data_IF_745802129754
#
_entry.id   IF_745802129754
#
_cell.length_a   1.000
_cell.length_b   1.000
_cell.length_c   1.000
_cell.angle_alpha   90.00
_cell.angle_beta   90.00
_cell.angle_gamma   90.00
#
_symmetry.space_group_name_H-M   'P 1'
#
loop_
_entity.id
_entity.type
_entity.pdbx_description
1 polymer ?
#
# COMPACT_ATOMS: atom_id res chain seq x y z
N UNK A 1 -51.83 12.86 -4.40
CA UNK A 1 -50.95 14.19 -4.90
C UNK A 1 -50.03 14.30 -4.16
N UNK A 2 -48.65 13.98 -4.33
CA UNK A 2 -47.96 15.10 -2.83
C UNK A 2 -46.44 14.53 -3.98
N UNK A 3 -46.14 15.51 -4.74
CA UNK A 3 -44.95 15.07 -5.27
C UNK A 3 -43.67 14.82 -4.58
N UNK A 4 -42.76 13.97 -5.01
CA UNK A 4 -41.16 14.23 -3.78
C UNK A 4 -40.40 15.18 -4.71
N UNK A 5 -39.63 15.74 -4.02
CA UNK A 5 -38.27 16.86 -4.08
C UNK A 5 -37.56 16.07 -5.00
N UNK A 6 -37.17 16.18 -6.42
CA UNK A 6 -35.86 15.84 -6.87
C UNK A 6 -34.77 16.59 -6.81
N UNK A 7 -33.86 16.52 -5.84
CA UNK A 7 -32.75 17.26 -6.14
C UNK A 7 -31.09 16.39 -5.67
N UNK A 8 -30.77 15.88 -6.39
CA UNK A 8 -29.18 16.24 -6.82
C UNK A 8 -28.79 15.55 -5.56
N UNK A 9 -27.87 14.26 -5.27
CA UNK A 9 -26.95 13.92 -4.86
C UNK A 9 -25.53 14.13 -5.88
N UNK A 10 -25.52 14.70 -6.52
CA UNK A 10 -23.96 14.49 -6.53
C UNK A 10 -23.00 13.41 -6.16
N UNK A 11 -22.10 12.72 -6.85
CA UNK A 11 -20.95 11.83 -6.28
C UNK A 11 -21.04 10.75 -6.77
N UNK A 12 -20.77 10.75 -7.98
CA UNK A 12 -20.17 9.78 -8.77
C UNK A 12 -19.30 8.65 -8.22
N UNK A 13 -19.98 7.30 -8.34
CA UNK A 13 -19.40 5.93 -7.80
C UNK A 13 -18.24 6.46 -8.48
N UNK A 14 -17.24 6.62 -8.07
CA UNK A 14 -15.82 6.32 -8.15
C UNK A 14 -15.68 4.94 -8.11
N UNK A 15 -15.56 4.10 -9.01
CA UNK A 15 -14.76 2.70 -9.05
C UNK A 15 -13.07 2.82 -8.97
N UNK A 16 -12.61 3.62 -8.15
CA UNK A 16 -11.44 3.85 -7.62
C UNK A 16 -11.67 2.52 -7.13
N UNK A 17 -11.86 1.42 -7.29
CA UNK A 17 -11.62 -0.47 -6.86
C UNK A 17 -10.30 0.29 -5.52
N UNK A 18 -10.58 0.49 -4.86
CA UNK A 18 -9.61 0.58 -3.41
C UNK A 18 -9.46 -0.89 -2.56
N UNK A 19 -9.22 -1.80 -3.40
CA UNK A 19 -8.89 -3.26 -2.59
C UNK A 19 -8.10 -2.82 -1.36
N UNK A 20 -8.75 -2.49 -0.39
CA UNK A 20 -8.05 -2.38 0.83
C UNK A 20 -7.28 -3.75 1.05
N UNK A 21 -6.37 -3.66 1.99
CA UNK A 21 -5.37 -4.07 2.45
C UNK A 21 -6.56 -4.95 3.44
N UNK A 22 -6.27 -6.21 4.15
CA UNK A 22 -6.86 -6.99 4.76
C UNK A 22 -6.51 -7.49 6.00
N UNK A 23 -6.39 -7.36 7.13
CA UNK A 23 -5.51 -8.01 8.45
C UNK A 23 -5.90 -9.85 7.96
N UNK A 24 -4.09 -9.89 8.13
CA UNK A 24 -3.84 -11.26 7.53
C UNK A 24 -3.39 -11.53 6.10
N UNK A 25 -3.70 -10.67 5.37
CA UNK A 25 -2.79 -10.94 4.33
C UNK A 25 -1.20 -10.70 4.03
N UNK A 26 -0.52 -11.33 3.29
CA UNK A 26 0.74 -11.10 3.17
C UNK A 26 1.25 -9.70 2.72
N UNK A 27 2.25 -8.58 3.12
CA UNK A 27 2.31 -7.84 2.96
C UNK A 27 3.37 -7.63 1.47
N UNK A 28 2.83 -7.10 0.43
CA UNK A 28 3.52 -7.45 -0.81
C UNK A 28 3.57 -6.15 -1.30
N UNK A 29 5.10 -5.55 -2.11
CA UNK A 29 5.07 -4.15 -2.23
C UNK A 29 5.16 -4.58 -3.68
N UNK A 30 4.86 -3.45 -4.29
CA UNK A 30 4.72 -3.23 -5.16
C UNK A 30 5.99 -1.67 -5.51
N UNK A 31 7.48 -2.59 -6.41
CA UNK A 31 8.82 -2.10 -6.37
C UNK A 31 8.57 -0.99 -7.59
N UNK A 32 7.32 -1.36 -8.72
CA UNK A 32 6.87 -0.66 -9.64
C UNK A 32 6.80 0.75 -9.60
N UNK A 33 5.67 0.49 -8.90
CA UNK A 33 4.88 1.58 -8.03
C UNK A 33 5.40 2.54 -7.55
N UNK A 34 6.38 2.20 -6.44
CA UNK A 34 7.64 2.36 -5.65
C UNK A 34 8.74 3.32 -6.30
N UNK A 35 8.47 3.30 -7.55
CA UNK A 35 9.48 4.17 -8.43
C UNK A 35 8.74 5.80 -8.64
N UNK A 36 7.28 5.97 -9.01
CA UNK A 36 7.09 7.06 -9.38
C UNK A 36 6.67 7.59 -8.52
N UNK A 37 6.64 7.14 -7.14
CA UNK A 37 6.29 7.81 -5.89
C UNK A 37 7.41 8.88 -5.77
N UNK A 38 7.61 10.14 -4.39
CA UNK A 38 8.86 10.72 -4.32
C UNK A 38 8.28 11.09 -3.08
N UNK A 39 9.53 11.29 -1.69
CA UNK A 39 9.25 12.11 -0.89
C UNK A 39 9.78 11.67 0.48
N UNK A 40 10.30 12.18 1.54
CA UNK A 40 11.46 11.81 2.87
C UNK A 40 11.05 10.76 3.49
N UNK A 41 9.86 10.71 3.35
CA UNK A 41 9.22 9.10 3.76
C UNK A 41 9.67 8.02 3.18
N UNK A 42 9.67 8.15 1.94
CA UNK A 42 9.52 6.91 0.32
C UNK A 42 10.91 6.67 0.53
N UNK A 43 11.56 7.81 0.79
CA UNK A 43 13.17 7.57 0.46
C UNK A 43 13.54 6.52 1.05
N UNK A 44 13.22 7.26 2.50
CA UNK A 44 13.35 5.94 3.48
C UNK A 44 13.33 3.97 3.62
N UNK A 45 11.93 4.10 3.20
CA UNK A 45 11.07 3.17 2.08
C UNK A 45 12.00 2.69 1.74
N UNK A 46 12.01 3.22 0.88
CA UNK A 46 13.15 2.60 -0.61
C UNK A 46 14.37 2.45 -0.14
N UNK A 47 15.51 2.64 0.84
CA UNK A 47 16.56 2.48 1.45
C UNK A 47 16.19 1.21 2.21
N UNK A 48 15.33 1.02 2.58
CA UNK A 48 15.70 -0.50 3.56
C UNK A 48 14.95 -1.22 2.63
N UNK A 49 13.87 -1.39 1.90
CA UNK A 49 13.82 -2.67 0.85
C UNK A 49 15.00 -3.05 0.15
N UNK A 50 15.83 -2.18 -0.31
CA UNK A 50 16.90 -1.72 -1.05
C UNK A 50 17.87 -3.02 0.14
N UNK A 51 17.55 -2.73 1.21
CA UNK A 51 18.55 -3.33 1.93
C UNK A 51 18.17 -5.22 2.33
N UNK A 52 16.54 -5.07 2.35
CA UNK A 52 16.14 -6.49 2.24
C UNK A 52 16.92 -7.02 0.53
N UNK A 53 16.25 -6.31 -0.16
CA UNK A 53 16.38 -7.20 -1.63
C UNK A 53 18.27 -7.62 -1.93
N UNK A 54 19.12 -6.95 -1.11
CA UNK A 54 20.88 -7.48 -0.96
C UNK A 54 20.65 -8.49 0.07
N UNK A 55 20.06 -8.31 1.58
CA UNK A 55 20.23 -9.33 2.16
C UNK A 55 19.49 -11.10 1.26
N UNK A 56 18.90 -10.65 0.96
CA UNK A 56 18.01 -11.89 0.34
C UNK A 56 18.21 -12.32 -0.91
N UNK A 57 19.21 -11.53 -1.41
CA UNK A 57 20.06 -11.80 -3.07
C UNK A 57 18.32 -12.07 -3.48
N UNK A 58 17.21 -10.70 -3.58
CA UNK A 58 16.06 -10.72 -3.89
C UNK A 58 15.66 -9.67 -4.91
N UNK A 59 15.81 -10.15 -6.35
CA UNK A 59 16.60 -9.28 -7.60
C UNK A 59 15.34 -8.85 -8.42
N UNK A 60 13.60 -10.04 -7.86
CA UNK A 60 12.61 -10.37 -8.96
C UNK A 60 11.98 -8.72 -9.55
N UNK A 61 12.32 -7.54 -8.88
CA UNK A 61 13.08 -5.91 -9.28
C UNK A 61 11.05 -5.81 -9.48
N UNK A 62 9.98 -6.16 -9.45
CA UNK A 62 8.75 -5.82 -9.36
C UNK A 62 7.80 -5.47 -8.09
N UNK A 63 8.07 -6.69 -7.51
CA UNK A 63 7.47 -6.79 -5.99
C UNK A 63 8.29 -7.75 -5.10
N UNK A 64 8.29 -7.39 -3.73
CA UNK A 64 9.16 -7.77 -2.51
C UNK A 64 7.76 -8.20 -1.30
N UNK A 65 7.72 -9.73 -1.09
CA UNK A 65 7.13 -10.00 -0.07
C UNK A 65 7.97 -9.40 1.23
N UNK A 66 7.19 -8.96 2.33
CA UNK A 66 7.67 -8.78 3.50
C UNK A 66 7.13 -9.13 4.41
N UNK A 67 8.76 -9.80 5.23
CA UNK A 67 8.22 -10.52 6.83
C UNK A 67 7.75 -9.61 8.03
N UNK A 68 7.37 -10.31 8.89
CA UNK A 68 7.34 -9.32 10.38
C UNK A 68 8.12 -8.81 10.55
N UNK A 69 9.62 -8.82 10.91
CA UNK A 69 10.35 -8.23 11.50
C UNK A 69 10.67 -7.01 10.32
N UNK A 70 10.51 -7.20 9.02
CA UNK A 70 10.66 -5.89 8.58
C UNK A 70 9.33 -5.04 8.17
N UNK A 71 8.17 -5.62 8.11
CA UNK A 71 7.03 -4.78 8.91
C UNK A 71 6.79 -3.65 9.80
N UNK A 72 7.69 -4.55 10.96
CA UNK A 72 7.60 -3.83 12.34
C UNK A 72 9.04 -2.65 11.80
N UNK A 73 10.09 -2.57 11.22
CA UNK A 73 11.28 -1.52 10.89
C UNK A 73 10.26 -0.80 9.86
N UNK A 74 9.12 -1.25 8.90
CA UNK A 74 8.74 -0.09 8.17
C UNK A 74 7.42 0.46 8.97
N UNK A 75 6.76 0.04 10.14
CA UNK A 75 6.02 0.80 11.01
C UNK A 75 6.98 1.50 11.94
N UNK A 76 7.90 1.39 11.80
CA UNK A 76 8.95 3.03 12.84
C UNK A 76 9.61 3.43 11.57
N UNK A 77 9.49 3.23 10.62
CA UNK A 77 9.49 4.15 9.51
C UNK A 77 8.47 5.54 8.99
N UNK A 78 7.16 4.62 9.04
CA UNK A 78 5.84 5.60 9.09
C UNK A 78 5.66 6.18 9.90
N UNK A 79 6.16 5.85 11.35
CA UNK A 79 5.85 6.44 12.78
C UNK A 79 4.96 6.13 13.15
N UNK A 80 3.98 4.34 12.68
CA UNK A 80 2.92 4.23 13.18
C UNK A 80 2.64 2.90 13.78
N UNK A 81 1.66 1.71 14.06
CA UNK A 81 2.02 0.75 14.53
C UNK A 81 1.90 -0.35 13.61
N UNK A 82 2.21 -1.44 14.30
CA UNK A 82 2.56 -3.02 13.04
C UNK A 82 1.74 -2.45 12.38
N UNK A 83 0.41 -3.15 12.88
CA UNK A 83 -1.12 -3.64 12.71
C UNK A 83 -1.55 -2.14 11.34
N UNK A 84 -1.00 -0.88 11.59
CA UNK A 84 -1.75 0.46 10.85
C UNK A 84 -0.49 0.47 9.51
N UNK A 85 0.63 -0.10 9.58
CA UNK A 85 1.39 -0.12 8.40
C UNK A 85 1.36 -0.30 7.10
N UNK A 86 0.34 -1.78 7.14
CA UNK A 86 0.02 -1.93 5.60
C UNK A 86 -0.97 -1.12 5.09
N UNK A 87 -1.74 -0.32 6.32
CA UNK A 87 -2.88 0.58 5.34
C UNK A 87 -2.32 1.55 5.15
N UNK A 88 -1.36 2.59 5.95
CA UNK A 88 -0.58 3.62 5.73
C UNK A 88 0.34 3.01 3.69
N UNK A 89 0.70 2.06 4.23
CA UNK A 89 1.47 1.43 2.56
C UNK A 89 0.30 1.40 1.34
N UNK A 90 -0.57 0.93 1.72
CA UNK A 90 -2.23 0.94 0.67
C UNK A 90 -2.12 2.46 0.25
N UNK A 91 -2.23 3.16 1.33
CA UNK A 91 -2.69 4.46 0.89
C UNK A 91 -1.47 5.52 0.12
N UNK A 92 -0.13 5.33 0.38
CA UNK A 92 0.74 5.40 -0.44
C UNK A 92 0.58 4.75 -2.05
N UNK A 93 -0.07 3.85 -2.16
CA UNK A 93 0.11 2.95 -3.63
C UNK A 93 1.02 1.72 -3.67
N UNK A 94 1.65 1.52 -2.53
CA UNK A 94 2.77 0.97 -2.34
C UNK A 94 2.59 -0.77 -2.31
N UNK A 95 1.15 -1.50 -2.21
CA UNK A 95 0.64 -2.40 -1.56
C UNK A 95 0.35 -2.77 -3.36
N UNK A 96 1.29 -4.16 -3.46
CA UNK A 96 0.97 -5.16 -4.50
C UNK A 96 -0.51 -6.36 -4.10
N UNK A 97 -1.49 -5.51 -4.72
CA UNK A 97 -2.98 -5.99 -3.76
C UNK A 97 -3.07 -8.10 -4.69
N UNK A 98 -3.55 -8.48 -4.43
CA UNK A 98 -3.33 -10.26 -4.86
C UNK A 98 -4.55 -9.64 -6.46
N UNK A 99 -3.97 -10.46 -7.64
CA UNK A 99 -5.04 -10.18 -8.59
C UNK A 99 -6.51 -10.87 -8.37
N UNK A 100 -7.74 -10.22 -7.94
CA UNK A 100 -8.63 -11.11 -8.14
C UNK A 100 -8.97 -11.86 -9.31
N UNK A 101 -9.17 -13.02 -9.32
CA UNK A 101 -9.61 -14.12 -10.17
C UNK A 101 -10.83 -14.17 -10.98
#
# INVERSE_FOLDING_TARGET
DQLLPTAHRDGGDDPSTGSTWSPGQKVVIDLVGLEGVSGPEVDLIRRYLGIIQVKRQDFNGRVLTIRGDDLQALAAILGTGVDDAPARLAEMGLLRLPATS
#
